data_IF_736852409625
#
_entry.id   IF_736852409625
#
_cell.length_a   1.000
_cell.length_b   1.000
_cell.length_c   1.000
_cell.angle_alpha   90.00
_cell.angle_beta   90.00
_cell.angle_gamma   90.00
#
_symmetry.space_group_name_H-M   'P 1'
#
loop_
_entity.id
_entity.type
_entity.pdbx_description
1 polymer ?
#
# COMPACT_ATOMS: atom_id res chain seq x y z
N UNK A 1 -10.79 -8.08 -3.83
CA UNK A 1 -9.65 -6.40 -4.52
C UNK A 1 -9.11 -6.84 -4.99
N UNK A 2 -7.83 -7.78 -4.82
CA UNK A 2 -6.21 -7.47 -5.74
C UNK A 2 -6.69 -8.98 -6.33
N UNK A 3 -7.67 -10.04 -5.61
CA UNK A 3 -7.76 -11.46 -6.80
C UNK A 3 -8.84 -11.06 -7.56
N UNK A 4 -9.16 -10.01 -7.41
CA UNK A 4 -10.25 -9.68 -8.37
C UNK A 4 -10.40 -9.13 -10.06
N UNK A 5 -8.51 -7.98 -9.35
CA UNK A 5 -8.16 -8.00 -10.94
C UNK A 5 -7.25 -9.41 -11.54
N UNK A 6 -6.47 -9.99 -10.58
CA UNK A 6 -6.06 -11.01 -11.62
C UNK A 6 -6.89 -12.27 -11.95
N UNK A 7 -8.30 -12.28 -11.42
CA UNK A 7 -9.09 -12.88 -12.17
C UNK A 7 -9.93 -12.04 -13.70
N UNK A 8 -9.87 -10.84 -13.65
CA UNK A 8 -10.15 -10.26 -14.67
C UNK A 8 -9.39 -10.29 -15.93
N UNK A 9 -7.84 -11.06 -15.66
CA UNK A 9 -7.10 -10.86 -16.55
C UNK A 9 -6.40 -9.78 -17.09
N UNK A 10 -7.05 -8.47 -16.35
CA UNK A 10 -6.22 -6.87 -16.71
C UNK A 10 -5.36 -6.97 -16.14
N UNK A 11 -4.06 -6.71 -17.10
CA UNK A 11 -2.65 -6.67 -17.23
C UNK A 11 -2.20 -5.03 -16.41
N UNK A 12 -1.24 -5.16 -15.30
CA UNK A 12 -0.88 -3.96 -14.90
C UNK A 12 0.16 -3.64 -14.82
N UNK A 13 1.00 -2.76 -14.74
CA UNK A 13 2.53 -2.42 -14.87
C UNK A 13 3.21 -2.76 -12.94
N UNK A 14 2.49 -1.88 -12.68
CA UNK A 14 1.83 -1.40 -11.07
C UNK A 14 0.85 -2.04 -10.35
N UNK A 15 0.80 -1.72 -8.63
CA UNK A 15 0.04 -1.14 -7.57
C UNK A 15 0.21 -0.45 -7.03
N UNK A 16 -0.85 0.45 -6.91
CA UNK A 16 -0.34 1.74 -5.87
C UNK A 16 -1.69 1.77 -5.38
N UNK A 17 -1.76 1.62 -3.81
CA UNK A 17 -2.49 1.92 -2.55
C UNK A 17 -2.40 3.45 -2.25
N UNK A 18 -3.29 3.80 -2.09
CA UNK A 18 -3.53 5.04 -1.17
C UNK A 18 -4.17 4.51 0.42
N UNK A 19 -3.87 4.36 1.15
CA UNK A 19 -4.58 4.08 2.51
C UNK A 19 -4.86 5.14 2.96
N UNK A 20 -6.20 5.75 3.31
CA UNK A 20 -6.35 6.85 4.07
C UNK A 20 -6.86 6.43 5.48
N UNK A 21 -6.04 6.86 6.07
CA UNK A 21 -5.87 6.38 7.76
C UNK A 21 -5.41 7.12 8.82
N UNK A 22 -5.99 7.11 10.12
CA UNK A 22 -5.43 7.95 10.96
C UNK A 22 -4.49 7.63 11.87
N UNK A 23 -4.46 6.23 11.88
CA UNK A 23 -3.49 5.78 12.68
C UNK A 23 -1.95 5.11 12.66
N UNK A 24 -0.90 5.89 12.80
CA UNK A 24 0.42 5.26 12.25
C UNK A 24 0.30 3.75 12.67
N UNK A 25 0.23 2.93 13.61
CA UNK A 25 -0.08 1.44 13.43
C UNK A 25 -0.32 0.90 12.39
N UNK A 26 -1.79 1.68 11.75
CA UNK A 26 -2.45 0.96 10.78
C UNK A 26 -1.54 0.74 8.97
N UNK A 27 -1.02 2.09 8.98
CA UNK A 27 -0.22 1.98 7.35
C UNK A 27 0.94 0.86 7.63
N UNK A 28 1.66 0.89 8.47
CA UNK A 28 2.89 0.00 9.29
C UNK A 28 2.08 -1.34 9.13
N UNK A 29 0.95 -2.35 9.57
CA UNK A 29 0.28 -3.25 9.52
C UNK A 29 -0.09 -3.47 8.07
N UNK A 30 -0.39 -2.36 7.54
CA UNK A 30 -0.90 -2.53 6.10
C UNK A 30 0.36 -2.88 5.22
N UNK A 31 1.01 -2.01 5.22
CA UNK A 31 2.39 -2.69 4.48
C UNK A 31 3.23 -3.81 4.43
N UNK A 32 3.22 -4.60 5.77
CA UNK A 32 3.68 -5.88 5.68
C UNK A 32 2.62 -6.49 5.53
N UNK A 33 1.28 -6.69 5.52
CA UNK A 33 0.11 -7.34 4.92
C UNK A 33 0.25 -7.52 3.77
N UNK A 34 0.79 -6.19 2.88
CA UNK A 34 0.70 -6.00 1.14
C UNK A 34 2.33 -6.20 0.91
N UNK A 35 2.85 -6.62 1.43
CA UNK A 35 4.78 -6.98 1.09
C UNK A 35 4.65 -7.96 0.36
N UNK A 36 5.22 -7.60 -1.03
CA UNK A 36 5.68 -8.07 -2.48
C UNK A 36 4.01 -8.09 -3.31
N UNK A 37 3.25 -7.51 -2.92
CA UNK A 37 1.47 -7.88 -3.55
C UNK A 37 1.59 -6.50 -4.24
N UNK A 38 1.61 -5.59 -4.01
CA UNK A 38 1.69 -4.00 -4.48
C UNK A 38 3.18 -3.55 -4.53
N UNK A 39 3.29 -2.71 -5.60
CA UNK A 39 4.35 -1.59 -6.09
C UNK A 39 4.52 -0.87 -4.78
N UNK A 40 3.53 0.11 -4.24
CA UNK A 40 3.41 1.37 -3.41
C UNK A 40 2.77 1.20 -2.71
N UNK A 41 2.86 1.49 -1.48
CA UNK A 41 1.20 1.90 -0.41
C UNK A 41 2.32 3.35 0.03
N UNK A 42 0.92 4.19 -0.17
CA UNK A 42 1.09 5.22 1.43
C UNK A 42 0.24 5.45 1.71
N UNK A 43 -0.15 6.79 2.98
CA UNK A 43 -0.69 6.93 4.24
C UNK A 43 -1.31 8.16 3.74
N UNK A 44 -2.74 8.58 4.08
CA UNK A 44 -2.96 10.29 3.90
C UNK A 44 -3.57 10.50 4.60
N UNK A 45 -5.02 11.35 4.88
CA UNK A 45 -5.60 11.80 6.05
C UNK A 45 -5.00 12.87 7.32
N UNK A 46 -3.60 12.05 7.54
CA UNK A 46 -3.34 13.27 8.46
C UNK A 46 -2.36 14.60 8.26
N UNK A 47 -3.04 15.29 6.74
CA UNK A 47 -2.43 16.60 6.31
C UNK A 47 -0.84 16.30 6.47
N UNK A 48 -0.06 15.73 7.42
CA UNK A 48 1.07 16.22 7.62
C UNK A 48 2.19 15.02 7.46
N UNK A 49 3.17 15.25 6.40
CA UNK A 49 3.96 14.44 5.59
C UNK A 49 5.11 13.63 6.83
N UNK A 50 5.51 12.17 6.41
CA UNK A 50 6.33 11.60 7.20
C UNK A 50 7.61 11.40 6.86
N UNK A 51 8.92 11.19 7.36
CA UNK A 51 9.93 11.08 6.89
C UNK A 51 10.20 9.04 7.15
N UNK A 52 8.82 8.56 6.83
CA UNK A 52 9.28 6.99 6.83
C UNK A 52 9.81 6.01 5.97
N UNK A 53 9.61 6.76 4.76
CA UNK A 53 10.09 6.29 3.21
C UNK A 53 10.50 5.45 3.41
N UNK A 54 10.56 3.95 2.78
CA UNK A 54 11.50 3.26 2.75
C UNK A 54 11.03 1.57 1.70
N UNK A 55 12.22 1.29 1.79
CA UNK A 55 11.74 -0.38 0.78
C UNK A 55 11.30 -1.35 2.05
N UNK A 56 9.99 -1.85 1.48
CA UNK A 56 9.62 -3.10 2.25
C UNK A 56 10.69 -4.23 1.99
N UNK A 57 11.04 -5.38 2.69
CA UNK A 57 12.25 -6.61 2.98
C UNK A 57 11.17 -7.63 2.42
N UNK A 58 11.08 -8.15 1.26
CA UNK A 58 10.13 -9.42 0.54
C UNK A 58 10.46 -10.55 1.41
#
# INVERSE_FOLDING_TARGET
MLEDFKSKKMDFDAIIVDYHRETTAEIYAMSEFLSSRVSFIYGTHTHVQTNDEHILKS
#
